data_IF_063467584547
#
_entry.id   IF_063467584547
#
_cell.length_a   1.000
_cell.length_b   1.000
_cell.length_c   1.000
_cell.angle_alpha   90.00
_cell.angle_beta   90.00
_cell.angle_gamma   90.00
#
_symmetry.space_group_name_H-M   'P 1'
#
loop_
_entity.id
_entity.type
_entity.pdbx_description
1 polymer ?
#
# COMPACT_ATOMS: atom_id res chain seq x y z
N UNK A 1 20.03 3.59 -2.44
CA UNK A 1 18.87 4.51 -2.88
C UNK A 1 17.98 5.36 -1.79
N UNK A 2 18.06 6.38 -2.10
CA UNK A 2 17.74 7.07 -0.71
C UNK A 2 16.58 7.90 -1.37
N UNK A 3 15.65 7.71 -0.50
CA UNK A 3 14.36 8.13 -1.03
C UNK A 3 13.70 9.47 0.42
N UNK A 4 12.68 10.26 -0.23
CA UNK A 4 12.17 11.05 1.16
C UNK A 4 11.02 10.99 0.50
N UNK A 5 10.09 10.38 1.49
CA UNK A 5 8.60 10.59 1.86
C UNK A 5 7.88 11.28 2.36
N UNK A 6 7.44 12.26 1.68
CA UNK A 6 6.63 13.34 1.95
C UNK A 6 5.34 13.85 2.19
N UNK A 7 4.56 14.53 3.03
CA UNK A 7 3.40 14.56 2.70
C UNK A 7 3.03 15.42 2.17
N UNK A 8 1.68 15.79 1.61
CA UNK A 8 1.36 16.73 1.06
C UNK A 8 0.80 18.21 0.76
N UNK A 9 1.11 18.59 2.19
CA UNK A 9 1.16 19.57 2.81
C UNK A 9 2.96 19.85 2.45
N UNK A 10 3.35 18.89 2.25
CA UNK A 10 5.11 19.73 2.17
C UNK A 10 5.21 19.98 0.72
N UNK A 11 3.74 19.62 -0.41
CA UNK A 11 4.36 19.74 -1.92
C UNK A 11 3.53 21.46 -1.80
N UNK A 12 3.97 22.28 -2.86
CA UNK A 12 3.43 23.45 -3.42
C UNK A 12 2.14 23.09 -4.26
N UNK A 13 2.86 22.15 -5.27
CA UNK A 13 1.54 21.15 -6.48
C UNK A 13 2.05 19.89 -6.44
N UNK A 14 0.72 19.31 -6.97
CA UNK A 14 1.26 17.93 -7.13
C UNK A 14 1.33 17.60 -8.23
N UNK A 15 2.48 17.10 -8.50
CA UNK A 15 3.52 16.99 -9.97
C UNK A 15 2.59 15.98 -11.08
N UNK A 16 2.07 16.61 -12.20
CA UNK A 16 1.85 15.35 -13.51
C UNK A 16 2.82 13.93 -13.39
N UNK A 17 2.37 12.62 -13.33
CA UNK A 17 2.94 11.10 -12.94
C UNK A 17 1.99 10.64 -14.00
N UNK A 18 2.90 9.52 -14.33
CA UNK A 18 2.10 8.51 -15.38
C UNK A 18 1.81 6.98 -14.55
N UNK A 19 0.98 6.29 -13.50
CA UNK A 19 0.75 5.37 -13.30
C UNK A 19 0.28 4.12 -13.61
N UNK A 20 0.08 4.75 -15.24
CA UNK A 20 -0.84 3.52 -16.12
C UNK A 20 0.47 2.27 -16.52
N UNK A 21 -0.59 1.11 -16.57
CA UNK A 21 0.20 0.46 -17.41
C UNK A 21 1.05 0.29 -18.94
N UNK A 22 1.60 -0.32 -19.16
CA UNK A 22 2.30 0.12 -20.42
C UNK A 22 1.32 -0.08 -21.60
N UNK A 23 0.22 -0.78 -21.17
CA UNK A 23 -1.11 -0.80 -22.33
C UNK A 23 -1.59 0.28 -22.20
N UNK A 24 -1.84 1.17 -21.71
CA UNK A 24 -2.44 2.13 -21.25
C UNK A 24 -3.70 2.12 -19.57
N UNK A 25 -3.78 1.18 -19.42
CA UNK A 25 -4.73 0.56 -18.55
C UNK A 25 -4.63 0.72 -17.20
N UNK A 26 -5.51 1.12 -16.37
CA UNK A 26 -5.20 1.29 -15.10
C UNK A 26 -6.29 0.71 -14.21
N UNK A 27 -6.12 -0.52 -14.20
CA UNK A 27 -6.30 -1.76 -13.01
C UNK A 27 -6.65 -1.73 -11.80
N UNK A 28 -5.60 -1.05 -10.98
CA UNK A 28 -6.20 -0.66 -9.72
C UNK A 28 -6.51 0.84 -9.43
N UNK A 29 -6.82 1.24 -10.43
CA UNK A 29 -6.89 2.83 -10.52
C UNK A 29 -5.89 3.85 -9.43
N UNK A 30 -4.86 3.48 -9.96
CA UNK A 30 -3.82 4.40 -9.23
C UNK A 30 -3.71 5.46 -9.79
N UNK A 31 -3.68 5.49 -11.01
CA UNK A 31 -3.46 6.84 -11.72
C UNK A 31 -4.84 7.38 -11.40
N UNK A 32 -5.97 6.84 -11.79
CA UNK A 32 -7.53 7.59 -11.69
C UNK A 32 -7.41 8.25 -10.08
N UNK A 33 -6.92 7.68 -9.33
CA UNK A 33 -7.15 7.81 -7.90
C UNK A 33 -6.32 9.11 -7.77
N UNK A 34 -4.66 8.87 -8.25
CA UNK A 34 -4.30 10.11 -8.26
C UNK A 34 -4.80 11.38 -8.45
N UNK A 35 -5.19 11.25 -9.52
CA UNK A 35 -5.80 12.84 -10.06
C UNK A 35 -7.14 12.91 -9.73
N UNK A 36 -7.49 12.12 -9.50
CA UNK A 36 -9.55 12.48 -9.12
C UNK A 36 -9.87 12.32 -7.83
N UNK A 37 -8.98 11.60 -6.71
CA UNK A 37 -9.71 11.22 -5.25
C UNK A 37 -8.90 11.53 -4.16
N UNK A 38 -7.30 11.78 -4.56
CA UNK A 38 -6.08 11.51 -3.82
C UNK A 38 -6.27 12.73 -2.58
N UNK A 39 -7.02 13.92 -3.19
CA UNK A 39 -6.84 15.64 -2.17
C UNK A 39 -7.83 15.22 -1.22
N UNK A 40 -9.20 14.51 -2.03
CA UNK A 40 -10.49 14.65 -1.41
C UNK A 40 -10.31 13.41 -0.07
N UNK A 41 -9.85 12.29 -0.54
CA UNK A 41 -9.29 11.32 0.85
C UNK A 41 -8.74 11.72 1.47
N UNK A 42 -7.61 12.32 1.39
CA UNK A 42 -6.89 13.37 2.47
C UNK A 42 -7.46 14.30 3.35
N UNK A 43 -8.30 14.97 2.57
CA UNK A 43 -8.91 16.23 3.53
C UNK A 43 -9.93 15.94 4.50
N UNK A 44 -10.75 14.26 4.21
CA UNK A 44 -11.59 13.71 4.94
C UNK A 44 -11.32 12.65 5.52
N UNK A 45 -9.59 11.84 5.78
CA UNK A 45 -9.25 11.32 6.49
C UNK A 45 -9.50 9.98 6.06
N UNK A 46 -10.04 9.86 4.94
CA UNK A 46 -10.35 8.33 4.52
C UNK A 46 -8.85 7.71 4.35
N UNK A 47 -7.74 8.67 3.45
CA UNK A 47 -6.44 7.90 3.49
C UNK A 47 -5.57 8.93 3.73
N UNK A 48 -4.44 8.81 4.03
CA UNK A 48 -2.88 10.14 4.19
C UNK A 48 -2.37 9.17 2.85
N UNK A 49 -1.58 10.53 2.21
CA UNK A 49 -0.62 9.72 0.89
C UNK A 49 0.63 10.39 1.34
N UNK A 50 1.17 10.00 1.46
CA UNK A 50 2.85 10.08 1.25
C UNK A 50 3.25 10.26 -0.40
N UNK A 51 4.19 10.63 -0.91
CA UNK A 51 4.53 11.43 -1.66
C UNK A 51 6.15 10.38 -2.02
N UNK A 52 6.56 10.25 -2.92
CA UNK A 52 8.07 9.21 -3.02
C UNK A 52 9.10 10.19 -3.77
N UNK A 53 10.14 10.80 -3.06
CA UNK A 53 10.89 11.73 -3.49
C UNK A 53 12.46 10.82 -3.97
N UNK A 54 12.91 11.01 -5.33
CA UNK A 54 13.82 10.72 -5.38
C UNK A 54 14.67 11.72 -6.40
N UNK A 55 16.03 11.69 -5.24
CA UNK A 55 16.84 13.01 -5.98
C UNK A 55 15.85 14.25 -5.83
N UNK A 56 15.61 15.11 -6.77
CA UNK A 56 14.83 16.18 -6.41
C UNK A 56 13.70 15.94 -7.07
N UNK A 57 13.15 15.20 -7.64
CA UNK A 57 11.96 14.14 -8.08
C UNK A 57 10.73 13.34 -7.75
N UNK A 58 9.68 14.13 -7.74
CA UNK A 58 8.22 12.95 -7.11
C UNK A 58 8.70 11.72 -8.28
N UNK A 59 9.00 10.76 -7.44
CA UNK A 59 8.70 9.46 -8.80
C UNK A 59 7.65 8.66 -8.37
N UNK A 60 6.87 8.61 -7.23
CA UNK A 60 5.72 8.18 -7.23
C UNK A 60 4.87 8.41 -5.71
N UNK A 61 3.97 7.18 -5.52
CA UNK A 61 2.79 7.51 -4.11
C UNK A 61 2.54 6.68 -3.24
N UNK A 62 2.03 6.42 -2.29
CA UNK A 62 1.13 5.69 -1.81
C UNK A 62 0.18 6.25 -0.89
N UNK A 63 -0.83 5.25 -0.34
CA UNK A 63 -1.65 6.01 0.45
C UNK A 63 -1.68 5.08 1.56
N UNK A 64 -2.16 5.30 2.71
CA UNK A 64 -2.37 4.30 4.18
C UNK A 64 -3.68 4.45 5.02
N UNK A 65 -4.52 3.76 5.40
CA UNK A 65 -4.92 4.25 6.22
C UNK A 65 -5.09 2.38 7.29
N UNK A 66 -6.26 3.06 8.71
CA UNK A 66 -6.56 1.60 9.71
C UNK A 66 -7.31 0.95 8.61
N UNK A 67 -7.26 -0.02 9.02
CA UNK A 67 -8.51 -0.79 8.06
C UNK A 67 -7.99 -2.31 9.09
N UNK A 68 -8.86 -3.66 9.31
CA UNK A 68 -8.78 -4.60 9.81
C UNK A 68 -9.18 -5.88 9.12
N UNK A 69 -8.27 -6.75 9.38
CA UNK A 69 -8.59 -7.98 8.36
C UNK A 69 -8.93 -9.17 9.29
N UNK A 70 -9.84 -10.28 8.63
CA UNK A 70 -10.83 -10.93 9.30
C UNK A 70 -10.12 -12.67 9.12
N UNK A 71 -9.86 -12.78 10.68
CA UNK A 71 -9.37 -14.08 11.19
C UNK A 71 -9.44 -15.25 9.91
N UNK A 72 -10.27 -15.53 9.15
CA UNK A 72 -10.70 -16.48 8.65
C UNK A 72 -10.31 -16.12 7.29
N UNK A 73 -9.47 -15.06 6.97
CA UNK A 73 -8.74 -14.66 5.65
C UNK A 73 -7.36 -14.73 5.78
N UNK A 74 -7.02 -15.26 7.14
CA UNK A 74 -5.53 -15.30 7.51
C UNK A 74 -4.86 -16.72 7.26
N UNK A 75 -3.69 -17.18 7.47
CA UNK A 75 -3.35 -18.90 7.49
C UNK A 75 -3.89 -19.48 9.06
N UNK A 76 -3.54 -20.38 8.79
CA UNK A 76 -4.42 -21.06 10.34
C UNK A 76 -3.05 -20.64 11.69
N UNK A 77 -1.70 -20.56 11.43
CA UNK A 77 -0.77 -20.58 12.01
C UNK A 77 -0.52 -18.86 12.53
N UNK A 78 -1.66 -17.85 11.77
CA UNK A 78 -1.64 -16.43 12.27
C UNK A 78 -2.27 -16.45 13.40
N UNK A 79 -3.71 -17.46 13.89
CA UNK A 79 -4.48 -17.57 15.17
C UNK A 79 -3.53 -16.93 16.12
N UNK A 80 -3.86 -16.27 16.64
CA UNK A 80 -2.88 -15.86 18.06
C UNK A 80 -3.86 -16.45 19.10
N UNK A 81 -3.46 -17.63 20.16
CA UNK A 81 -4.09 -18.51 21.07
C UNK A 81 -4.73 -17.58 21.92
N UNK A 82 -5.94 -17.96 22.37
CA UNK A 82 -6.40 -17.53 23.78
C UNK A 82 -6.90 -16.07 23.33
N UNK A 83 -6.69 -15.69 21.77
CA UNK A 83 -7.39 -14.03 21.55
C UNK A 83 -8.69 -14.63 20.93
N UNK A 84 -9.92 -13.79 21.37
CA UNK A 84 -10.79 -13.56 21.26
C UNK A 84 -11.48 -13.07 19.93
N UNK A 85 -10.73 -11.66 19.73
CA UNK A 85 -11.39 -10.97 18.77
C UNK A 85 -11.23 -12.23 16.94
N UNK A 86 -11.99 -11.50 16.17
CA UNK A 86 -12.52 -12.51 14.98
C UNK A 86 -11.72 -11.11 13.57
N UNK A 87 -11.30 -10.24 14.05
CA UNK A 87 -10.89 -9.18 13.34
C UNK A 87 -9.24 -8.62 13.95
N UNK A 88 -8.34 -9.06 13.13
CA UNK A 88 -7.17 -8.18 13.65
C UNK A 88 -6.87 -6.92 13.10
N UNK A 89 -5.86 -5.81 13.66
CA UNK A 89 -5.55 -4.30 13.28
C UNK A 89 -4.86 -4.92 12.21
N UNK A 90 -5.14 -3.50 11.31
CA UNK A 90 -3.82 -3.85 9.78
C UNK A 90 -4.16 -2.57 9.32
N UNK A 91 -3.06 -2.12 8.74
CA UNK A 91 -3.00 -0.88 8.15
C UNK A 91 -3.11 -1.24 6.17
N UNK A 92 -4.26 -0.75 5.37
CA UNK A 92 -4.30 -0.81 4.16
C UNK A 92 -3.06 0.03 3.61
N UNK A 93 -2.43 -0.45 2.39
CA UNK A 93 -1.74 0.68 1.46
C UNK A 93 -2.71 0.27 0.66
N UNK A 94 -3.43 1.34 0.34
CA UNK A 94 -4.97 1.77 -0.73
C UNK A 94 -4.31 1.63 -1.92
N UNK A 95 -3.17 2.53 -2.35
CA UNK A 95 -2.90 2.32 -3.79
C UNK A 95 -1.24 3.04 -3.58
N UNK A 96 -0.46 2.39 -4.23
CA UNK A 96 0.74 2.23 -4.66
C UNK A 96 1.09 2.62 -5.75
N UNK A 97 2.35 3.75 -6.53
CA UNK A 97 2.30 3.70 -7.34
C UNK A 97 3.88 3.88 -7.66
N UNK A 98 4.54 3.80 -9.07
CA UNK A 98 6.12 4.32 -9.32
C UNK A 98 5.32 4.67 -10.73
N UNK A 99 5.81 6.26 -10.99
CA UNK A 99 5.59 6.78 -12.23
C UNK A 99 6.62 6.10 -13.42
N UNK A 100 5.97 5.87 -14.40
CA UNK A 100 5.92 5.18 -15.26
C UNK A 100 7.34 5.18 -16.05
N UNK A 101 8.37 6.19 -16.30
CA UNK A 101 9.59 6.78 -15.91
C UNK A 101 10.36 5.62 -14.98
N UNK A 102 10.14 5.97 -13.44
CA UNK A 102 11.14 5.34 -12.48
C UNK A 102 11.02 3.76 -12.30
N UNK A 103 9.95 3.09 -12.94
CA UNK A 103 9.76 2.12 -12.56
C UNK A 103 11.31 0.49 -13.26
N UNK A 104 11.19 -0.42 -12.05
CA UNK A 104 12.28 -1.25 -12.85
C UNK A 104 13.72 -0.79 -12.06
N UNK A 105 13.59 0.18 -11.01
CA UNK A 105 14.99 0.69 -10.14
C UNK A 105 14.61 0.05 -8.46
N UNK A 106 13.80 -0.88 -8.23
CA UNK A 106 13.80 -1.15 -7.00
C UNK A 106 12.81 0.20 -5.75
N UNK A 107 12.27 1.23 -6.82
CA UNK A 107 11.69 1.83 -5.63
C UNK A 107 10.44 1.17 -4.82
N UNK A 108 9.33 0.30 -5.98
CA UNK A 108 8.23 -0.48 -5.25
C UNK A 108 8.76 -1.20 -3.90
N UNK A 109 10.05 -1.68 -3.84
CA UNK A 109 10.74 -2.42 -2.28
C UNK A 109 10.65 -1.51 -1.73
N UNK A 110 11.15 -0.35 -1.95
CA UNK A 110 11.36 0.85 -1.16
C UNK A 110 10.37 1.22 -0.46
N UNK A 111 9.78 1.14 -0.76
CA UNK A 111 7.91 1.61 -0.02
C UNK A 111 7.41 0.52 0.51
N UNK A 112 7.62 -0.59 0.33
CA UNK A 112 6.89 -1.52 1.04
C UNK A 112 7.83 -1.78 2.61
N UNK A 113 8.65 -1.96 2.26
CA UNK A 113 9.73 -1.77 3.47
C UNK A 113 9.34 -0.51 4.43
N UNK A 114 9.02 0.77 4.01
CA UNK A 114 8.79 1.99 5.04
C UNK A 114 7.69 1.87 5.15
N UNK A 115 6.49 1.11 4.59
CA UNK A 115 5.30 1.02 5.00
C UNK A 115 4.91 0.10 6.14
N UNK A 116 5.74 -1.26 5.83
CA UNK A 116 6.20 -1.73 6.96
C UNK A 116 6.88 -1.30 8.50
N UNK A 117 7.56 -0.65 8.04
CA UNK A 117 8.13 0.42 8.97
C UNK A 117 7.09 1.07 9.59
N UNK A 118 6.53 2.00 9.18
CA UNK A 118 5.21 2.85 9.59
C UNK A 118 4.49 1.68 10.16
N UNK A 119 4.16 0.83 10.15
CA UNK A 119 2.88 0.64 10.67
C UNK A 119 3.79 -0.34 12.35
N UNK A 120 4.88 -0.77 12.25
CA UNK A 120 5.93 -1.24 13.46
C UNK A 120 5.61 0.08 14.19
N UNK A 121 5.52 1.08 13.56
CA UNK A 121 5.87 1.78 14.50
C UNK A 121 4.68 2.89 15.01
N UNK A 122 3.59 2.76 13.96
CA UNK A 122 2.20 2.72 14.59
C UNK A 122 1.53 1.89 15.20
N UNK A 123 2.26 0.87 15.56
CA UNK A 123 1.99 -0.10 16.64
C UNK A 123 2.28 0.23 17.99
N UNK A 124 3.20 1.16 18.54
CA UNK A 124 3.35 1.64 19.40
C UNK A 124 2.34 2.81 20.30
N UNK A 125 1.47 3.12 19.26
CA UNK A 125 0.34 4.19 19.37
C UNK A 125 -0.86 3.59 19.24
N UNK A 126 -0.97 2.74 18.78
CA UNK A 126 -2.40 2.32 18.11
C UNK A 126 -1.58 0.82 17.41
N UNK A 127 -2.51 -0.50 17.81
CA UNK A 127 -1.95 -1.71 17.79
C UNK A 127 -2.60 -2.00 15.86
N UNK A 128 -0.98 -2.32 15.11
CA UNK A 128 -1.32 -2.73 14.18
C UNK A 128 -0.26 -3.90 13.84
N UNK A 129 -1.27 -4.92 13.28
CA UNK A 129 -0.51 -6.03 13.32
C UNK A 129 -0.06 -6.73 12.07
N UNK A 130 -0.89 -5.82 10.83
CA UNK A 130 -0.83 -6.62 9.72
C UNK A 130 -0.55 -5.29 8.90
N UNK A 131 0.22 -5.91 7.59
CA UNK A 131 -0.22 -4.78 6.57
C UNK A 131 -0.92 -5.63 5.52
N UNK A 132 -1.98 -4.84 4.82
CA UNK A 132 -2.78 -5.55 3.65
C UNK A 132 -2.55 -4.81 2.16
N UNK A 133 -3.04 -5.31 1.66
CA UNK A 133 -3.70 -4.21 -0.10
C UNK A 133 -4.28 -5.69 -0.84
N UNK A 134 -4.19 -5.01 -2.10
CA UNK A 134 -4.79 -5.83 -3.00
C UNK A 134 -4.48 -5.27 -3.99
N UNK A 135 -4.14 -6.28 -4.98
CA UNK A 135 -3.25 -6.03 -6.08
C UNK A 135 -3.76 -7.14 -7.65
N UNK A 136 -3.36 -7.10 -8.72
CA UNK A 136 -3.78 -7.70 -9.91
C UNK A 136 -2.93 -9.31 -9.67
N UNK A 137 -3.08 -9.85 -10.13
CA UNK A 137 -1.76 -11.35 -10.55
C UNK A 137 -1.01 -11.09 -10.89
N UNK A 138 -1.07 -10.65 -12.02
CA UNK A 138 -0.35 -9.98 -12.56
C UNK A 138 1.17 -9.43 -12.04
N UNK A 139 0.85 -8.95 -10.54
CA UNK A 139 1.92 -8.12 -9.67
C UNK A 139 1.99 -9.24 -8.27
N UNK A 140 1.03 -9.69 -8.45
CA UNK A 140 1.01 -10.54 -6.82
C UNK A 140 2.51 -11.43 -6.86
N UNK A 141 3.44 -11.81 -7.59
CA UNK A 141 4.96 -12.11 -7.63
C UNK A 141 5.98 -11.31 -6.83
N UNK A 142 5.43 -9.70 -7.43
CA UNK A 142 6.36 -8.76 -6.87
C UNK A 142 6.08 -8.78 -5.33
N UNK A 143 4.66 -8.44 -4.70
CA UNK A 143 4.53 -8.84 -3.47
C UNK A 143 5.07 -9.47 -2.77
N UNK A 144 5.09 -10.62 -3.49
CA UNK A 144 5.31 -12.27 -2.61
C UNK A 144 7.05 -12.04 -2.31
N UNK A 145 7.76 -11.13 -2.80
CA UNK A 145 8.95 -11.74 -3.11
C UNK A 145 9.43 -10.36 -1.49
N UNK A 146 8.22 -9.48 -1.28
CA UNK A 146 8.39 -8.48 -0.30
C UNK A 146 7.93 -9.46 0.91
N UNK A 147 7.36 -10.77 0.87
CA UNK A 147 6.76 -11.04 2.15
C UNK A 147 5.78 -11.09 2.02
N UNK A 148 5.15 -10.71 1.14
CA UNK A 148 3.18 -11.10 1.03
C UNK A 148 2.79 -11.61 0.92
N UNK A 149 1.78 -12.36 1.46
CA UNK A 149 0.83 -14.06 0.62
C UNK A 149 -0.35 -13.55 0.96
N UNK A 150 -1.30 -14.19 -0.07
CA UNK A 150 -2.55 -14.26 -0.63
C UNK A 150 -3.68 -14.28 1.13
N UNK A 151 -4.26 -13.61 0.93
CA UNK A 151 -5.57 -14.08 2.02
C UNK A 151 -6.38 -15.22 1.51
N UNK A 152 -7.50 -15.54 2.20
CA UNK A 152 -8.46 -16.69 1.44
C UNK A 152 -9.58 -15.78 1.00
N UNK A 153 -9.30 -14.65 1.13
CA UNK A 153 -10.32 -14.27 -0.12
C UNK A 153 -10.40 -14.67 -1.77
N UNK A 154 -11.21 -15.33 -2.40
CA UNK A 154 -11.10 -15.41 -3.49
C UNK A 154 -10.62 -14.66 -4.41
N UNK A 155 -10.12 -14.27 -5.88
CA UNK A 155 -9.85 -13.20 -6.57
C UNK A 155 -11.10 -12.87 -7.02
N UNK A 156 -11.20 -11.29 -7.56
CA UNK A 156 -12.63 -10.76 -7.97
C UNK A 156 -12.27 -10.14 -8.89
N UNK A 157 -12.41 -10.25 -10.79
CA UNK A 157 -12.02 -9.90 -11.58
C UNK A 157 -10.29 -9.71 -11.75
N UNK A 158 -10.08 -10.73 -11.49
CA UNK A 158 -8.37 -10.71 -11.28
C UNK A 158 -7.84 -9.80 -10.33
N UNK A 159 -8.19 -9.51 -9.41
CA UNK A 159 -8.01 -8.86 -8.16
C UNK A 159 -7.92 -9.79 -6.84
N UNK A 160 -6.80 -9.33 -6.31
CA UNK A 160 -6.21 -10.79 -5.45
C UNK A 160 -5.74 -9.77 -3.90
N UNK A 161 -6.24 -10.18 -3.06
CA UNK A 161 -5.87 -9.27 -1.44
C UNK A 161 -4.47 -10.21 -0.91
N UNK A 162 -3.66 -9.65 -0.17
CA UNK A 162 -2.45 -9.81 -0.03
C UNK A 162 -2.57 -8.94 1.46
N UNK A 163 -1.56 -10.05 2.46
CA UNK A 163 -1.18 -9.48 3.87
C UNK A 163 0.33 -9.55 3.78
N UNK A 164 0.60 -9.40 5.12
CA UNK A 164 2.31 -9.36 5.60
C UNK A 164 2.27 -9.19 7.19
N UNK A 165 2.90 -9.76 8.02
CA UNK A 165 3.54 -8.72 9.58
C UNK A 165 3.86 -7.74 9.12
N UNK A 166 3.26 -7.10 9.88
CA UNK A 166 4.26 -5.98 10.71
C UNK A 166 5.81 -5.53 10.61
N UNK A 167 5.94 -6.96 11.42
CA UNK A 167 7.10 -7.49 12.17
C UNK A 167 7.23 -8.96 12.31
#
# INVERSE_FOLDING_TARGET
MRLQYLYLDELKEIPGLDFTEYDGSDPLEIHAFYYNDLRLYQESKLSTARFVKYKDEIVGYFTVSMNAIELDKLGKDEKVKGATPKKYPAMLIGRMGVDKKYRGRGIGSEILLFCRGLAIETSHEIACRYVILHTTEARAHFYRRSGFVRSGNPPRKGIVSMYARAA
#
